data_IF_454354717433
#
_entry.id   IF_454354717433
#
_cell.length_a   1.000
_cell.length_b   1.000
_cell.length_c   1.000
_cell.angle_alpha   90.00
_cell.angle_beta   90.00
_cell.angle_gamma   90.00
#
_symmetry.space_group_name_H-M   'P 1'
#
loop_
_entity.id
_entity.type
_entity.pdbx_description
1 polymer ?
#
# COMPACT_ATOMS: atom_id res chain seq x y z
N UNK A 1 23.39 -4.89 -30.35
CA UNK A 1 23.24 -6.16 -31.50
C UNK A 1 21.76 -6.00 -31.39
N UNK A 2 20.57 -6.04 -30.83
CA UNK A 2 19.26 -6.11 -30.75
C UNK A 2 19.02 -5.14 -32.03
N UNK A 3 18.86 -3.99 -31.97
CA UNK A 3 18.59 -2.45 -32.88
C UNK A 3 19.21 -3.17 -34.44
N UNK A 4 20.27 -3.74 -34.32
CA UNK A 4 21.29 -4.25 -36.03
C UNK A 4 20.09 -5.39 -36.17
N UNK A 5 19.43 -6.21 -35.38
CA UNK A 5 18.97 -7.16 -35.69
C UNK A 5 17.59 -6.65 -36.35
N UNK A 6 17.24 -5.49 -35.73
CA UNK A 6 15.76 -4.92 -35.87
C UNK A 6 15.79 -4.09 -37.05
N UNK A 7 16.71 -4.20 -38.03
CA UNK A 7 17.31 -3.41 -39.37
C UNK A 7 17.51 -1.85 -39.46
N UNK A 8 18.02 -1.73 -37.90
CA UNK A 8 18.87 -0.16 -37.82
C UNK A 8 20.23 -0.41 -37.95
N UNK A 9 20.49 -0.38 -39.49
CA UNK A 9 21.93 -0.25 -39.79
C UNK A 9 23.30 0.76 -39.76
N UNK A 10 22.74 2.14 -40.04
CA UNK A 10 23.44 3.12 -39.70
C UNK A 10 22.64 4.22 -38.39
N UNK A 11 23.54 3.70 -37.22
CA UNK A 11 23.90 4.34 -36.39
C UNK A 11 25.05 3.96 -35.50
N UNK A 12 25.56 4.85 -35.02
CA UNK A 12 27.05 5.35 -33.78
C UNK A 12 26.55 4.87 -32.40
N UNK A 13 26.78 4.62 -31.64
CA UNK A 13 26.73 4.55 -30.04
C UNK A 13 26.71 6.05 -29.60
N UNK A 14 27.41 7.04 -30.55
CA UNK A 14 27.23 8.81 -30.01
C UNK A 14 25.96 9.37 -30.13
N UNK A 15 25.20 8.30 -31.61
CA UNK A 15 23.59 8.80 -31.95
C UNK A 15 23.02 8.39 -30.26
N UNK A 16 23.25 7.33 -29.84
CA UNK A 16 22.38 7.13 -28.73
C UNK A 16 22.62 7.98 -27.29
N UNK A 17 21.92 8.84 -26.95
CA UNK A 17 22.04 9.33 -25.45
C UNK A 17 21.87 8.53 -24.82
N UNK A 18 22.62 7.36 -24.13
CA UNK A 18 22.35 6.61 -23.41
C UNK A 18 23.11 6.95 -21.99
N UNK A 19 22.89 7.05 -20.92
CA UNK A 19 23.86 7.33 -20.15
C UNK A 19 23.53 6.52 -18.43
N UNK A 20 24.61 6.29 -18.06
CA UNK A 20 24.96 5.52 -16.78
C UNK A 20 24.80 6.45 -15.52
N UNK A 21 23.73 6.41 -14.52
CA UNK A 21 22.92 7.23 -14.02
C UNK A 21 22.34 6.83 -13.51
N UNK A 22 21.53 7.07 -11.66
CA UNK A 22 20.66 7.15 -11.40
C UNK A 22 19.73 8.38 -11.57
N UNK A 23 18.30 7.69 -12.11
CA UNK A 23 17.69 9.15 -12.61
C UNK A 23 17.09 9.80 -11.51
N UNK A 24 16.51 8.79 -10.58
CA UNK A 24 16.02 9.48 -9.10
C UNK A 24 17.33 10.44 -8.06
N UNK A 25 18.44 10.77 -8.94
CA UNK A 25 19.21 11.45 -8.03
C UNK A 25 19.48 12.83 -9.13
N UNK A 26 19.32 14.12 -8.16
CA UNK A 26 18.79 14.64 -8.86
C UNK A 26 19.89 16.03 -8.29
N UNK A 27 20.75 15.56 -7.25
CA UNK A 27 21.63 16.41 -6.25
C UNK A 27 22.82 17.51 -7.46
N UNK A 28 22.96 18.13 -6.97
CA UNK A 28 23.03 20.02 -8.31
C UNK A 28 24.85 19.36 -7.73
N UNK A 29 25.33 19.02 -6.80
CA UNK A 29 27.07 18.33 -7.21
C UNK A 29 27.29 16.93 -6.72
N UNK A 30 28.17 16.87 -7.68
CA UNK A 30 28.31 14.96 -7.58
C UNK A 30 29.59 14.87 -6.00
N UNK A 31 29.14 14.14 -5.12
CA UNK A 31 29.36 14.03 -4.23
C UNK A 31 30.79 12.90 -4.12
N UNK A 32 31.49 12.96 -5.50
CA UNK A 32 32.46 11.60 -5.90
C UNK A 32 33.32 11.56 -4.81
N UNK A 33 33.63 10.75 -3.47
CA UNK A 33 34.54 10.64 -3.10
C UNK A 33 35.83 9.74 -4.13
N UNK A 34 36.68 10.96 -3.82
CA UNK A 34 37.39 10.88 -4.80
C UNK A 34 39.06 9.91 -5.00
N UNK A 35 38.32 8.21 -5.10
CA UNK A 35 38.98 7.34 -4.94
C UNK A 35 38.95 6.23 -5.75
N UNK A 36 39.28 7.22 -6.70
CA UNK A 36 39.01 5.80 -8.67
C UNK A 36 39.53 6.63 -9.77
N UNK A 37 40.01 6.36 -11.17
CA UNK A 37 40.11 7.40 -12.02
C UNK A 37 38.77 6.67 -12.97
N UNK A 38 37.70 7.83 -12.76
CA UNK A 38 36.35 7.34 -13.41
C UNK A 38 36.07 8.26 -13.92
N UNK A 39 36.85 9.32 -15.05
CA UNK A 39 36.59 10.17 -16.14
C UNK A 39 35.47 10.37 -16.91
N UNK A 40 35.39 8.65 -17.14
CA UNK A 40 33.96 8.37 -18.06
C UNK A 40 32.83 8.01 -16.97
N UNK A 41 32.59 8.12 -16.22
CA UNK A 41 31.48 8.20 -15.20
C UNK A 41 30.90 9.79 -14.75
N UNK A 42 32.48 10.74 -14.92
CA UNK A 42 31.86 11.50 -14.51
C UNK A 42 31.25 12.79 -15.35
N UNK A 43 32.19 11.93 -16.70
CA UNK A 43 31.26 12.63 -18.16
C UNK A 43 30.31 12.01 -18.26
N UNK A 44 29.52 10.64 -17.92
CA UNK A 44 28.22 10.47 -18.64
C UNK A 44 27.11 10.86 -17.13
N UNK A 45 27.92 11.15 -16.05
CA UNK A 45 27.17 11.55 -15.14
C UNK A 45 26.48 13.01 -15.55
N UNK A 46 27.69 13.62 -15.83
CA UNK A 46 27.09 14.98 -16.23
C UNK A 46 26.12 15.54 -17.74
N UNK A 47 26.58 14.64 -18.55
CA UNK A 47 25.85 14.64 -19.63
C UNK A 47 24.14 14.09 -19.13
N UNK A 48 24.02 13.27 -18.39
CA UNK A 48 22.47 12.42 -17.43
C UNK A 48 21.99 13.89 -16.94
N UNK A 49 22.83 14.39 -16.17
CA UNK A 49 22.75 15.59 -15.29
C UNK A 49 22.30 16.65 -16.53
N UNK A 50 22.48 16.94 -17.17
CA UNK A 50 22.43 17.92 -18.16
C UNK A 50 20.94 17.96 -19.01
N UNK A 51 20.91 16.82 -19.28
CA UNK A 51 19.61 16.53 -19.95
C UNK A 51 18.19 16.02 -18.61
N UNK A 52 18.45 16.01 -17.66
CA UNK A 52 17.44 15.85 -15.81
C UNK A 52 17.68 17.64 -15.90
N UNK A 53 18.10 18.70 -16.35
CA UNK A 53 18.04 19.47 -15.31
C UNK A 53 18.14 20.99 -16.68
N UNK A 54 18.58 20.70 -17.58
CA UNK A 54 18.66 21.81 -18.48
C UNK A 54 17.23 21.61 -19.84
N UNK A 55 17.43 20.32 -20.20
CA UNK A 55 16.51 20.24 -21.52
C UNK A 55 15.36 20.03 -21.30
N UNK A 56 14.67 20.65 -22.29
CA UNK A 56 12.77 20.26 -22.26
C UNK A 56 12.67 18.78 -22.77
N UNK A 57 12.09 18.07 -22.08
CA UNK A 57 11.65 16.39 -22.68
C UNK A 57 10.02 16.98 -23.17
N UNK A 58 9.95 16.49 -24.69
CA UNK A 58 8.73 16.06 -24.83
C UNK A 58 7.80 14.98 -24.58
N UNK A 59 8.49 14.20 -24.48
CA UNK A 59 7.76 12.91 -24.37
C UNK A 59 8.95 11.79 -23.26
N UNK A 60 8.33 11.34 -22.08
CA UNK A 60 8.98 10.13 -21.15
C UNK A 60 7.99 9.12 -21.01
N UNK A 61 8.84 8.00 -21.42
CA UNK A 61 8.29 6.34 -21.56
C UNK A 61 9.13 5.83 -20.84
N UNK A 62 8.43 4.89 -20.35
CA UNK A 62 9.60 3.64 -19.18
C UNK A 62 8.49 2.46 -18.96
N UNK A 63 9.49 1.60 -18.34
CA UNK A 63 9.14 0.21 -17.48
C UNK A 63 9.25 0.85 -15.38
N UNK A 64 8.83 1.63 -14.99
CA UNK A 64 10.21 1.71 -13.81
C UNK A 64 9.99 0.69 -13.17
N UNK A 65 10.84 0.79 -12.00
CA UNK A 65 11.10 -0.30 -11.13
C UNK A 65 10.33 -0.55 -10.00
N UNK A 66 9.89 -1.36 -9.66
CA UNK A 66 8.89 -1.70 -8.47
C UNK A 66 9.36 -2.13 -7.19
N UNK A 67 9.36 -1.43 -6.10
CA UNK A 67 9.81 -1.28 -4.66
C UNK A 67 9.77 -0.59 -3.55
N UNK A 68 8.70 -0.73 -2.97
CA UNK A 68 8.46 -0.37 -1.86
C UNK A 68 9.26 0.74 -1.15
N UNK A 69 10.27 -0.68 -0.95
CA UNK A 69 11.38 -0.74 0.21
C UNK A 69 12.42 0.01 -0.55
N UNK A 70 12.44 1.21 -1.23
CA UNK A 70 13.06 1.85 -2.17
C UNK A 70 14.54 2.50 -1.04
N UNK A 71 15.38 2.18 -2.14
CA UNK A 71 16.59 3.04 -1.51
C UNK A 71 17.05 3.89 -2.09
N UNK A 72 16.02 4.58 -2.93
CA UNK A 72 16.06 5.99 -3.63
C UNK A 72 15.92 7.03 -2.50
N UNK A 73 16.75 7.26 -1.67
CA UNK A 73 16.18 8.45 -0.88
C UNK A 73 16.66 9.83 -1.09
N UNK A 74 17.24 10.03 -1.82
CA UNK A 74 17.82 11.32 -2.29
C UNK A 74 16.52 12.87 -1.94
N UNK A 75 17.29 13.68 -1.48
CA UNK A 75 16.08 14.45 -0.79
C UNK A 75 15.69 15.66 -1.25
N UNK A 76 15.92 15.53 -2.35
CA UNK A 76 15.10 16.05 -3.52
C UNK A 76 14.16 15.76 -4.15
N UNK A 77 14.33 14.14 -4.57
CA UNK A 77 12.87 13.37 -5.14
C UNK A 77 12.23 13.32 -3.77
N UNK A 78 12.50 13.12 -2.54
CA UNK A 78 11.39 13.27 -1.32
C UNK A 78 11.19 14.16 -1.38
N UNK A 79 11.54 15.28 -1.29
CA UNK A 79 10.63 16.82 -1.68
C UNK A 79 9.67 17.05 -2.77
N UNK A 80 10.10 16.99 -3.94
CA UNK A 80 8.99 16.31 -5.37
C UNK A 80 7.94 15.20 -5.02
N UNK A 81 8.22 14.42 -3.94
CA UNK A 81 7.03 13.37 -3.48
C UNK A 81 6.07 14.04 -2.63
N UNK A 82 6.71 15.11 -1.81
CA UNK A 82 5.51 15.53 -0.85
C UNK A 82 4.32 16.28 -1.28
N UNK A 83 4.20 16.56 -2.56
CA UNK A 83 2.96 16.96 -3.08
C UNK A 83 2.08 15.99 -3.68
N UNK A 84 2.52 14.47 -3.32
CA UNK A 84 1.90 13.47 -3.57
C UNK A 84 1.30 12.92 -2.34
N UNK A 85 1.57 13.19 -1.39
CA UNK A 85 2.01 13.59 0.30
C UNK A 85 0.43 14.07 0.97
N UNK A 86 0.92 15.70 0.08
CA UNK A 86 0.26 16.34 1.21
C UNK A 86 -1.68 16.51 1.35
N UNK A 87 -1.83 16.56 3.33
CA UNK A 87 -3.02 16.53 3.01
C UNK A 87 -3.78 14.66 3.66
N UNK A 88 -2.72 14.13 3.61
CA UNK A 88 -2.97 12.84 3.47
C UNK A 88 -3.07 12.30 5.22
N UNK A 89 -4.04 12.30 6.22
CA UNK A 89 -4.34 11.60 7.48
C UNK A 89 -3.75 10.19 7.51
N UNK A 90 -3.58 9.56 6.29
CA UNK A 90 -3.77 7.77 6.16
C UNK A 90 -2.54 7.35 7.29
N UNK A 91 -2.55 6.72 8.85
CA UNK A 91 -1.63 6.22 9.33
C UNK A 91 -0.92 5.42 8.52
N UNK A 92 -0.98 4.87 7.70
CA UNK A 92 -0.01 4.20 6.46
C UNK A 92 0.36 4.55 4.83
N UNK A 93 0.95 5.73 4.75
CA UNK A 93 1.65 6.23 3.47
C UNK A 93 2.57 5.29 2.59
N UNK A 94 2.49 4.36 3.50
CA UNK A 94 4.22 3.56 2.62
C UNK A 94 4.29 3.63 1.80
N UNK A 95 3.33 2.96 0.67
CA UNK A 95 3.08 2.68 -0.58
C UNK A 95 3.29 3.96 -1.23
N UNK A 96 3.49 5.27 -1.07
CA UNK A 96 3.46 6.15 -1.80
C UNK A 96 5.26 6.18 -1.79
N UNK A 97 5.83 5.76 -1.40
CA UNK A 97 7.50 5.59 -1.18
C UNK A 97 7.82 4.67 -2.18
N UNK A 98 7.03 3.85 -3.15
CA UNK A 98 7.88 3.11 -4.33
C UNK A 98 7.99 3.82 -5.06
N UNK A 99 9.55 2.80 -5.69
CA UNK A 99 10.23 4.16 -6.94
C UNK A 99 9.29 4.34 -7.82
N UNK A 100 8.18 3.31 -8.91
CA UNK A 100 7.46 3.39 -10.01
C UNK A 100 6.74 4.79 -9.48
N UNK A 101 6.18 5.34 -8.69
CA UNK A 101 5.81 6.19 -8.27
C UNK A 101 6.68 7.29 -7.66
N UNK A 102 7.85 7.38 -7.48
CA UNK A 102 9.13 8.00 -7.74
C UNK A 102 8.99 8.87 -8.87
N UNK A 103 9.40 7.57 -9.82
CA UNK A 103 9.69 7.57 -11.63
C UNK A 103 8.75 8.58 -12.17
N UNK A 104 7.43 8.73 -11.64
CA UNK A 104 6.26 9.11 -11.94
C UNK A 104 6.16 10.86 -11.92
N UNK A 105 6.39 10.84 -10.50
CA UNK A 105 6.33 12.40 -9.81
C UNK A 105 7.59 13.02 -10.81
N UNK A 106 8.81 11.87 -10.88
CA UNK A 106 10.20 13.24 -11.30
C UNK A 106 9.08 12.93 -12.65
N UNK A 107 9.19 12.35 -13.54
CA UNK A 107 8.09 12.43 -14.71
C UNK A 107 7.68 13.80 -14.94
N UNK A 108 6.49 13.40 -14.10
CA UNK A 108 5.46 15.07 -14.38
C UNK A 108 6.66 16.39 -14.08
N UNK A 109 7.44 16.47 -12.91
CA UNK A 109 7.93 17.02 -12.75
C UNK A 109 8.93 17.77 -13.87
N UNK A 110 9.44 16.59 -14.31
CA UNK A 110 10.36 17.10 -15.44
C UNK A 110 9.72 17.81 -16.54
N UNK A 111 8.45 17.15 -17.57
CA UNK A 111 7.81 17.43 -18.35
C UNK A 111 7.07 18.64 -17.93
N UNK A 112 6.89 18.91 -16.92
CA UNK A 112 5.70 20.17 -16.89
C UNK A 112 6.53 21.14 -15.92
N UNK A 113 7.16 21.15 -14.91
CA UNK A 113 6.86 21.58 -14.01
C UNK A 113 8.56 22.67 -13.67
N UNK A 114 9.67 21.71 -14.37
CA UNK A 114 11.22 22.05 -14.26
C UNK A 114 11.17 23.22 -15.26
N UNK A 115 11.77 24.36 -15.13
CA UNK A 115 12.31 25.13 -15.87
C UNK A 115 11.09 26.16 -16.34
N UNK A 116 9.54 26.04 -15.76
CA UNK A 116 9.17 27.29 -16.08
C UNK A 116 9.43 29.12 -15.76
N UNK A 117 9.37 29.30 -16.33
CA UNK A 117 9.27 30.86 -16.60
C UNK A 117 9.05 31.49 -15.42
N UNK A 118 7.08 31.50 -15.39
CA UNK A 118 6.29 32.12 -14.76
C UNK A 118 5.39 31.01 -14.45
N UNK A 119 4.56 31.06 -13.63
CA UNK A 119 3.10 30.81 -13.06
C UNK A 119 2.08 30.22 -14.47
N UNK A 120 2.28 30.91 -15.53
CA UNK A 120 1.14 31.05 -16.34
C UNK A 120 1.74 30.27 -17.62
N UNK A 121 3.29 29.92 -17.55
CA UNK A 121 3.55 29.07 -18.85
C UNK A 121 3.14 27.77 -18.80
N UNK A 122 2.44 27.16 -20.01
CA UNK A 122 1.85 25.76 -19.32
C UNK A 122 2.53 25.10 -20.62
N UNK A 123 3.55 23.88 -20.29
CA UNK A 123 4.39 22.75 -20.81
C UNK A 123 3.62 21.64 -21.75
N UNK A 124 3.82 21.53 -22.44
CA UNK A 124 3.26 20.36 -23.37
C UNK A 124 3.50 19.26 -23.77
N UNK A 125 3.45 18.26 -23.24
CA UNK A 125 3.74 16.47 -23.47
C UNK A 125 2.98 15.40 -23.43
N UNK A 126 4.20 14.00 -23.36
CA UNK A 126 3.35 12.89 -22.90
C UNK A 126 4.35 12.18 -22.26
N UNK A 127 3.56 11.64 -21.03
CA UNK A 127 3.93 10.26 -20.09
C UNK A 127 3.56 9.08 -20.59
N UNK A 128 4.40 8.34 -20.73
CA UNK A 128 3.72 7.08 -20.90
C UNK A 128 4.43 5.75 -20.00
N UNK A 129 3.83 4.92 -19.24
CA UNK A 129 4.48 4.17 -18.80
C UNK A 129 3.40 3.13 -18.33
N UNK A 130 4.27 1.88 -18.60
CA UNK A 130 3.96 0.19 -17.72
C UNK A 130 4.22 0.69 -15.94
N UNK A 131 3.41 0.15 -15.45
CA UNK A 131 3.23 0.43 -13.84
C UNK A 131 2.55 -0.31 -13.17
N UNK A 132 3.26 -0.94 -11.96
CA UNK A 132 2.14 -1.69 -10.71
C UNK A 132 1.00 -0.94 -10.73
N UNK A 133 -0.17 -1.33 -10.80
CA UNK A 133 -1.85 -0.76 -11.09
C UNK A 133 -2.39 -0.32 -9.52
N UNK A 134 -1.55 -0.51 -9.04
CA UNK A 134 -1.78 -0.58 -7.27
C UNK A 134 -2.28 1.35 -6.89
N UNK A 135 -1.92 2.25 -8.03
CA UNK A 135 -2.36 3.37 -7.87
C UNK A 135 -3.52 3.60 -8.23
N UNK A 136 -4.41 3.20 -9.41
CA UNK A 136 -5.66 3.93 -10.20
C UNK A 136 -6.50 3.63 -8.69
N UNK A 137 -6.09 2.62 -7.78
CA UNK A 137 -7.13 2.07 -6.75
C UNK A 137 -6.89 2.29 -5.14
N UNK A 138 -5.74 2.24 -4.78
CA UNK A 138 -5.10 2.61 -3.45
C UNK A 138 -5.72 3.59 -2.87
N UNK A 139 -6.07 3.57 -1.77
CA UNK A 139 -6.77 5.00 -0.77
C UNK A 139 -5.65 6.27 -0.64
N UNK A 140 -4.22 5.60 -0.59
CA UNK A 140 -3.36 6.65 -0.14
C UNK A 140 -3.21 7.57 -1.16
N UNK A 141 -2.79 6.93 -2.79
CA UNK A 141 -2.86 7.47 -4.05
C UNK A 141 -3.33 8.20 -4.18
N UNK A 142 -4.48 9.08 -3.63
CA UNK A 142 -5.77 10.07 -4.22
C UNK A 142 -5.00 11.48 -4.23
N UNK A 143 -3.82 11.59 -3.76
CA UNK A 143 -3.21 13.04 -3.86
C UNK A 143 -2.26 12.79 -4.90
N UNK A 144 -2.13 11.53 -5.16
CA UNK A 144 -1.08 11.29 -6.46
C UNK A 144 -2.34 11.59 -7.61
N UNK A 145 -3.32 11.00 -7.58
CA UNK A 145 -4.24 10.82 -9.15
C UNK A 145 -5.15 12.62 -8.88
N UNK A 146 -5.33 13.05 -7.99
CA UNK A 146 -5.45 14.94 -7.76
C UNK A 146 -4.75 15.11 -8.76
N UNK A 147 -3.17 15.26 -7.94
CA UNK A 147 -1.83 16.24 -9.23
C UNK A 147 -1.94 15.71 -10.51
N UNK A 148 -2.23 14.30 -11.04
CA UNK A 148 -2.26 13.79 -12.03
C UNK A 148 -3.64 14.54 -12.70
N UNK A 149 -4.36 14.55 -12.72
CA UNK A 149 -5.77 15.02 -12.78
C UNK A 149 -5.34 16.47 -12.74
N UNK A 150 -4.55 16.96 -12.41
CA UNK A 150 -4.89 18.19 -12.20
C UNK A 150 -3.93 19.13 -12.91
N UNK A 151 -3.08 17.95 -13.62
CA UNK A 151 -2.03 18.41 -14.52
C UNK A 151 -1.61 18.04 -15.91
N UNK A 152 -2.93 17.15 -16.19
CA UNK A 152 -2.63 17.32 -17.80
C UNK A 152 -4.28 17.57 -18.37
N UNK A 153 -4.26 17.17 -19.65
CA UNK A 153 -5.73 17.74 -20.21
C UNK A 153 -6.19 16.24 -20.24
N UNK A 154 -5.55 14.94 -21.11
CA UNK A 154 -6.02 13.59 -21.22
C UNK A 154 -5.41 12.52 -20.49
N UNK A 155 -5.83 11.30 -19.68
CA UNK A 155 -5.43 10.25 -19.29
C UNK A 155 -5.95 8.95 -19.75
N UNK A 156 -5.40 8.49 -19.97
CA UNK A 156 -5.53 6.75 -20.59
C UNK A 156 -4.88 5.76 -19.98
N UNK A 157 -5.86 4.80 -19.46
CA UNK A 157 -5.25 3.92 -18.34
C UNK A 157 -6.43 2.12 -18.57
N UNK A 158 -5.09 1.92 -19.16
CA UNK A 158 -5.28 0.34 -19.75
C UNK A 158 -5.12 -0.52 -18.38
N UNK A 159 -5.55 -1.18 -17.77
CA UNK A 159 -6.18 -1.49 -16.65
C UNK A 159 -5.38 -3.54 -17.16
N UNK A 160 -4.12 -4.14 -17.03
CA UNK A 160 -3.98 -5.23 -17.61
C UNK A 160 -3.95 -6.19 -16.42
N UNK A 161 -4.24 -5.81 -15.25
CA UNK A 161 -4.85 -7.07 -14.16
C UNK A 161 -3.23 -8.15 -13.81
N UNK A 162 -3.42 -9.22 -13.74
CA UNK A 162 -2.56 -10.00 -13.74
C UNK A 162 -1.97 -10.39 -11.89
N UNK A 163 -2.77 -9.99 -11.36
CA UNK A 163 -2.47 -9.73 -9.73
C UNK A 163 -2.74 -11.47 -8.84
N UNK A 164 -1.93 -11.43 -8.13
CA UNK A 164 -2.73 -12.84 -7.52
C UNK A 164 -4.08 -12.65 -6.71
N UNK A 165 -4.33 -10.96 -6.43
CA UNK A 165 -5.82 -11.27 -5.95
C UNK A 165 -6.74 -11.16 -7.22
N UNK A 166 -6.74 -11.08 -8.56
CA UNK A 166 -7.19 -11.12 -9.71
C UNK A 166 -7.97 -12.52 -10.04
N UNK A 167 -8.75 -12.93 -10.93
CA UNK A 167 -9.19 -14.10 -10.81
C UNK A 167 -8.28 -15.29 -11.25
N UNK A 168 -8.64 -16.42 -11.05
CA UNK A 168 -7.42 -17.10 -10.86
C UNK A 168 -6.75 -17.99 -12.27
N UNK A 169 -7.58 -17.22 -13.00
CA UNK A 169 -7.26 -17.26 -14.91
C UNK A 169 -6.53 -16.15 -14.66
N UNK A 170 -6.40 -15.17 -14.72
CA UNK A 170 -5.94 -13.95 -14.95
C UNK A 170 -4.19 -13.81 -14.52
N UNK A 171 -4.09 -14.40 -16.16
CA UNK A 171 -2.40 -13.85 -16.07
C UNK A 171 -2.20 -12.54 -16.12
N UNK A 172 -0.96 -12.68 -15.67
CA UNK A 172 0.31 -11.13 -15.58
C UNK A 172 0.70 -11.07 -16.95
N UNK A 173 1.54 -10.14 -18.05
CA UNK A 173 1.51 -10.26 -18.89
C UNK A 173 3.24 -10.20 -18.49
N UNK A 174 3.96 -10.03 -17.42
CA UNK A 174 5.50 -10.55 -16.82
C UNK A 174 5.39 -11.61 -15.94
N UNK A 175 6.30 -12.05 -15.63
CA UNK A 175 6.55 -13.31 -14.91
C UNK A 175 6.62 -12.64 -13.24
N UNK A 176 5.56 -11.88 -12.49
CA UNK A 176 5.34 -11.51 -11.70
C UNK A 176 3.95 -11.84 -11.06
N UNK A 177 3.66 -11.29 -9.58
CA UNK A 177 2.34 -11.65 -9.02
C UNK A 177 1.75 -9.99 -8.50
N UNK A 178 2.28 -9.23 -9.29
CA UNK A 178 1.50 -7.56 -8.53
C UNK A 178 0.90 -6.88 -9.99
N UNK A 179 -0.53 -6.85 -10.07
CA UNK A 179 -0.96 -6.34 -11.12
C UNK A 179 -0.20 -5.11 -11.94
N UNK A 180 -0.28 -4.62 -13.40
CA UNK A 180 -0.06 -3.83 -13.91
C UNK A 180 -0.75 -3.57 -14.60
N UNK A 181 -0.48 -1.77 -14.94
CA UNK A 181 -1.43 -1.25 -15.93
C UNK A 181 -0.90 -0.33 -16.79
N UNK A 182 -0.64 -0.19 -18.32
CA UNK A 182 -0.55 1.00 -19.18
C UNK A 182 -0.84 2.07 -19.00
N UNK A 183 -0.32 3.40 -18.47
CA UNK A 183 -0.85 4.81 -18.36
C UNK A 183 -0.11 5.20 -19.60
N UNK A 184 -1.15 6.23 -20.20
CA UNK A 184 -0.84 7.36 -20.64
C UNK A 184 -1.37 9.12 -20.34
N UNK A 185 -0.21 9.88 -19.74
CA UNK A 185 -0.91 11.46 -19.44
C UNK A 185 -0.41 12.34 -20.60
N UNK A 186 -1.41 13.06 -21.03
CA UNK A 186 -1.31 13.85 -21.98
C UNK A 186 -1.68 15.38 -21.90
N UNK A 187 -0.80 16.16 -22.02
CA UNK A 187 -0.80 17.99 -22.26
C UNK A 187 -0.42 18.53 -23.05
N UNK A 188 -1.44 19.51 -23.82
CA UNK A 188 -1.62 19.32 -25.36
C UNK A 188 -2.30 21.26 -25.59
N UNK A 189 -2.88 21.48 -24.07
CA UNK A 189 -3.64 22.85 -24.39
C UNK A 189 -2.34 23.73 -23.47
N UNK A 190 -2.31 24.95 -24.09
CA UNK A 190 -1.79 26.19 -24.12
C UNK A 190 -2.19 26.91 -22.04
N UNK A 191 -2.94 26.15 -22.10
CA UNK A 191 -3.69 27.01 -21.01
C UNK A 191 -4.03 26.19 -20.17
N UNK A 192 -3.53 26.40 -18.57
CA UNK A 192 -3.82 25.44 -17.29
C UNK A 192 -5.24 24.09 -16.91
N UNK A 193 -4.54 23.32 -16.85
CA UNK A 193 -6.43 21.89 -16.92
C UNK A 193 -6.96 21.89 -15.72
N UNK A 194 -8.28 22.22 -15.96
CA UNK A 194 -8.93 22.28 -15.20
C UNK A 194 -9.97 20.49 -15.00
N UNK A 195 -8.96 20.01 -15.25
CA UNK A 195 -9.06 18.48 -14.95
C UNK A 195 -9.27 17.95 -16.28
N UNK A 196 -8.20 16.01 -16.30
CA UNK A 196 -8.04 15.91 -16.99
C UNK A 196 -9.30 14.98 -17.60
N UNK A 197 -9.57 14.59 -19.16
CA UNK A 197 -10.61 13.78 -19.29
C UNK A 197 -9.90 12.06 -18.61
N UNK A 198 -10.32 11.10 -18.07
CA UNK A 198 -9.84 10.17 -17.82
C UNK A 198 -10.57 8.82 -18.26
N UNK A 199 -9.57 7.68 -19.14
CA UNK A 199 -10.35 7.20 -19.92
C UNK A 199 -10.07 5.93 -19.59
N UNK A 200 -10.61 4.54 -19.36
CA UNK A 200 -10.93 3.52 -18.65
C UNK A 200 -10.70 2.59 -19.49
N UNK A 201 -9.90 1.23 -19.21
CA UNK A 201 -10.03 -0.05 -19.76
C UNK A 201 -9.60 -0.92 -19.28
N UNK A 202 -10.55 -2.12 -18.83
CA UNK A 202 -10.07 -3.26 -17.84
C UNK A 202 -10.05 -4.03 -18.86
N UNK A 203 -9.00 -5.17 -18.68
CA UNK A 203 -9.37 -6.51 -19.38
C UNK A 203 -9.75 -7.69 -18.30
N UNK A 204 -9.87 -6.86 -17.49
CA UNK A 204 -10.89 -7.99 -16.18
C UNK A 204 -12.53 -8.24 -16.78
N UNK A 205 -12.67 -6.79 -17.11
CA UNK A 205 -14.09 -6.38 -17.34
C UNK A 205 -14.65 -6.99 -18.88
N UNK A 206 -13.57 -7.14 -19.52
CA UNK A 206 -13.79 -7.45 -20.92
C UNK A 206 -13.41 -9.09 -20.87
N UNK A 207 -13.19 -9.96 -19.71
CA UNK A 207 -12.87 -11.40 -20.19
C UNK A 207 -11.54 -11.41 -21.18
N UNK A 208 -10.74 -10.16 -20.77
CA UNK A 208 -9.37 -10.70 -21.57
C UNK A 208 -8.27 -11.21 -20.17
N UNK A 209 -8.61 -12.46 -19.95
CA UNK A 209 -7.45 -13.27 -18.99
C UNK A 209 -6.38 -13.59 -19.02
N UNK A 210 -5.67 -14.38 -20.27
CA UNK A 210 -4.65 -14.90 -20.85
C UNK A 210 -3.67 -13.88 -21.15
N UNK A 211 -2.12 -13.97 -20.80
CA UNK A 211 -1.33 -13.51 -21.37
C UNK A 211 -1.52 -13.24 -22.90
N UNK A 212 -1.71 -14.18 -24.01
CA UNK A 212 -1.66 -14.32 -24.92
C UNK A 212 -2.84 -13.74 -25.70
N UNK A 213 -4.23 -13.58 -25.22
CA UNK A 213 -4.98 -13.07 -25.08
C UNK A 213 -4.78 -11.33 -24.87
N UNK A 214 -4.34 -11.13 -24.02
CA UNK A 214 -3.66 -9.57 -23.59
C UNK A 214 -2.68 -9.12 -24.68
N UNK A 215 -1.45 -9.90 -25.06
CA UNK A 215 -0.73 -9.32 -26.14
C UNK A 215 -1.31 -9.26 -27.32
N UNK A 216 -2.69 -9.86 -27.87
CA UNK A 216 -2.93 -9.95 -28.96
C UNK A 216 -3.61 -8.33 -28.87
N UNK A 217 -4.11 -8.36 -27.40
CA UNK A 217 -4.67 -6.68 -27.59
C UNK A 217 -4.02 -5.99 -27.77
N UNK A 218 -2.79 -5.70 -27.25
CA UNK A 218 -1.53 -4.95 -27.50
C UNK A 218 -1.12 -4.77 -28.69
N UNK A 219 -1.16 -6.11 -29.28
CA UNK A 219 -0.29 -5.92 -30.99
C UNK A 219 -2.02 -5.23 -31.66
N UNK A 220 -3.19 -5.01 -31.59
CA UNK A 220 -4.49 -4.40 -32.18
C UNK A 220 -3.83 -2.74 -31.58
N UNK A 221 -3.41 -2.30 -30.34
CA UNK A 221 -3.06 -0.64 -30.26
C UNK A 221 -2.01 -0.56 -30.62
N UNK A 222 -0.98 -1.71 -30.87
CA UNK A 222 0.16 -1.03 -31.78
C UNK A 222 -0.36 -0.64 -33.36
N UNK A 223 -1.51 -1.61 -34.20
CA UNK A 223 -1.75 -1.43 -35.59
C UNK A 223 -2.99 -0.08 -35.35
N UNK A 224 -3.74 0.07 -34.61
CA UNK A 224 -4.62 0.62 -34.50
C UNK A 224 -4.99 2.33 -33.92
N UNK A 225 -3.64 2.27 -32.63
CA UNK A 225 -3.35 3.07 -31.62
C UNK A 225 -4.56 2.93 -31.03
N UNK A 226 -5.10 4.16 -30.28
CA UNK A 226 -5.85 4.09 -29.19
C UNK A 226 -7.62 3.85 -29.59
N UNK A 227 -7.56 3.71 -31.05
CA UNK A 227 -9.04 3.44 -31.56
C UNK A 227 -9.08 1.84 -31.44
N UNK A 228 -8.56 1.22 -31.04
CA UNK A 228 -7.93 -0.41 -30.77
C UNK A 228 -9.08 -0.78 -29.70
N UNK A 229 -9.34 -0.68 -28.81
CA UNK A 229 -9.78 0.22 -27.36
C UNK A 229 -11.41 0.96 -27.57
N UNK A 230 -12.39 0.13 -27.15
CA UNK A 230 -13.61 1.18 -26.40
C UNK A 230 -13.59 2.07 -25.42
N UNK A 231 -12.34 2.89 -25.12
CA UNK A 231 -12.79 3.07 -23.65
C UNK A 231 -14.05 3.99 -23.07
N UNK A 232 -13.86 4.00 -21.24
CA UNK A 232 -15.06 4.33 -20.65
C UNK A 232 -14.38 6.00 -20.23
N UNK A 233 -14.79 6.77 -20.40
CA UNK A 233 -14.60 7.86 -20.34
C UNK A 233 -15.12 7.94 -18.01
N UNK A 234 -14.26 7.76 -17.53
CA UNK A 234 -14.53 8.00 -16.08
C UNK A 234 -14.98 9.41 -15.39
N UNK A 235 -16.06 9.30 -14.88
CA UNK A 235 -16.65 10.70 -13.98
C UNK A 235 -15.27 10.46 -12.34
N UNK A 236 -14.89 11.35 -12.18
CA UNK A 236 -13.54 11.18 -10.63
C UNK A 236 -14.74 12.50 -9.87
N UNK A 237 -14.89 11.81 -8.68
CA UNK A 237 -15.37 11.85 -7.51
C UNK A 237 -14.01 12.72 -6.95
N UNK A 238 -14.20 13.60 -6.02
CA UNK A 238 -13.34 13.96 -4.57
C UNK A 238 -14.08 12.88 -3.90
N UNK A 239 -12.55 12.82 -2.35
CA UNK A 239 -11.76 13.22 -2.42
C UNK A 239 -10.53 12.44 -3.36
N UNK A 240 -11.22 11.08 -3.80
CA UNK A 240 -10.25 10.07 -4.35
C UNK A 240 -9.98 10.04 -5.88
N UNK A 241 -10.53 10.71 -6.57
CA UNK A 241 -10.32 10.86 -8.25
C UNK A 241 -9.60 9.04 -8.49
N UNK A 242 -11.19 8.32 -8.37
CA UNK A 242 -10.42 7.16 -8.72
C UNK A 242 -10.16 6.75 -10.63
N UNK A 243 -9.19 6.12 -10.67
CA UNK A 243 -8.75 6.17 -11.91
C UNK A 243 -9.53 4.47 -12.32
N UNK A 244 -10.37 4.04 -11.55
CA UNK A 244 -11.19 3.13 -12.17
C UNK A 244 -12.58 2.88 -11.68
N UNK A 245 -13.30 2.04 -12.81
CA UNK A 245 -14.76 2.29 -12.50
C UNK A 245 -15.16 1.91 -11.15
N UNK A 246 -15.17 2.58 -10.65
CA UNK A 246 -16.06 2.29 -9.00
C UNK A 246 -17.57 2.70 -8.84
N UNK A 247 -18.85 1.61 -9.22
CA UNK A 247 -20.31 1.80 -9.07
C UNK A 247 -20.24 1.88 -7.18
N UNK A 248 -20.56 3.08 -6.52
CA UNK A 248 -20.91 2.96 -5.37
C UNK A 248 -22.27 2.79 -5.52
N UNK A 249 -22.83 1.48 -5.62
CA UNK A 249 -23.81 0.61 -5.82
C UNK A 249 -24.56 0.96 -4.54
N UNK A 250 -24.74 1.97 -3.06
CA UNK A 250 -26.03 2.18 -2.38
C UNK A 250 -25.67 3.50 -1.76
N UNK A 251 -25.72 4.54 -1.81
CA UNK A 251 -25.99 6.11 -1.38
C UNK A 251 -26.49 5.36 0.01
N UNK A 252 -27.27 4.44 -0.26
CA UNK A 252 -28.20 4.07 1.56
C UNK A 252 -26.97 3.62 2.36
N UNK A 253 -25.95 3.11 1.55
CA UNK A 253 -24.80 2.36 2.43
C UNK A 253 -24.38 3.28 3.59
N UNK A 254 -24.25 4.84 3.30
CA UNK A 254 -23.81 6.19 3.90
C UNK A 254 -24.88 6.37 4.95
N UNK A 255 -25.94 5.57 5.34
CA UNK A 255 -26.70 5.80 6.19
C UNK A 255 -26.88 4.89 7.25
N UNK A 256 -26.47 3.51 6.79
CA UNK A 256 -25.89 2.75 7.98
C UNK A 256 -24.66 3.52 9.81
N UNK A 257 -24.84 2.99 10.45
CA UNK A 257 -23.79 3.40 11.44
C UNK A 257 -22.97 2.33 11.25
N UNK A 258 -21.27 3.25 11.56
CA UNK A 258 -20.11 3.50 11.11
C UNK A 258 -19.68 1.98 12.14
N UNK A 259 -19.39 0.93 11.91
CA UNK A 259 -18.64 0.05 13.04
C UNK A 259 -18.21 0.89 14.59
N UNK A 260 -17.19 1.57 14.26
CA UNK A 260 -16.01 2.00 14.89
C UNK A 260 -15.66 4.08 14.82
N UNK A 261 -15.96 4.71 15.93
CA UNK A 261 -15.93 6.30 15.71
C UNK A 261 -15.07 6.70 15.01
N UNK A 262 -13.56 6.50 15.11
CA UNK A 262 -12.80 7.13 14.32
C UNK A 262 -12.71 6.81 13.01
N UNK A 263 -13.93 6.46 12.35
CA UNK A 263 -14.16 5.63 10.73
C UNK A 263 -15.54 6.26 10.64
N UNK A 264 -16.01 6.65 11.72
CA UNK A 264 -17.48 7.58 11.24
C UNK A 264 -17.35 8.91 10.99
N UNK A 265 -16.01 9.33 10.82
CA UNK A 265 -16.69 11.20 10.28
C UNK A 265 -17.68 12.09 11.20
N UNK A 266 -17.98 12.19 10.55
CA UNK A 266 -19.52 12.98 10.64
C UNK A 266 -20.60 12.06 11.53
N UNK A 267 -20.35 10.66 10.69
CA UNK A 267 -21.08 9.50 10.93
C UNK A 267 -21.88 9.29 12.59
N UNK A 268 -22.48 9.03 12.52
CA UNK A 268 -23.27 7.62 14.20
C UNK A 268 -22.12 6.40 13.68
N UNK A 269 -22.01 6.15 14.72
CA UNK A 269 -21.13 4.84 15.19
C UNK A 269 -21.12 4.17 15.88
N UNK A 270 -20.72 2.47 16.32
CA UNK A 270 -21.28 1.66 17.15
C UNK A 270 -20.26 1.83 18.36
N UNK A 271 -19.41 1.10 17.96
CA UNK A 271 -18.41 1.06 19.17
C UNK A 271 -16.79 2.12 19.39
N UNK A 272 -16.60 2.24 20.52
CA UNK A 272 -15.69 3.47 21.47
C UNK A 272 -13.60 2.90 20.71
N UNK A 273 -13.58 1.61 21.45
CA UNK A 273 -12.79 1.11 21.05
C UNK A 273 -12.66 -0.28 20.11
N UNK A 274 -12.01 -0.69 19.75
CA UNK A 274 -11.67 -1.42 19.01
C UNK A 274 -9.78 -1.10 18.10
N UNK A 275 -9.38 -2.20 17.76
CA UNK A 275 -8.23 -2.35 16.77
C UNK A 275 -7.96 -3.45 15.93
N UNK A 276 -6.92 -4.18 15.07
CA UNK A 276 -6.44 -5.25 14.62
C UNK A 276 -6.36 -5.81 16.10
N UNK A 277 -6.43 -7.19 15.14
CA UNK A 277 -5.63 -8.34 16.37
C UNK A 277 -4.39 -7.98 16.65
N UNK A 278 -3.83 -8.86 17.63
CA UNK A 278 -1.86 -8.63 17.68
C UNK A 278 -1.66 -9.25 16.97
N UNK A 279 0.08 -8.84 16.55
CA UNK A 279 0.93 -9.54 15.76
C UNK A 279 1.87 -9.57 16.29
N UNK A 280 2.25 -10.95 15.95
CA UNK A 280 3.75 -11.46 16.52
C UNK A 280 5.28 -11.56 15.71
N UNK A 281 4.90 -11.51 14.23
CA UNK A 281 6.13 -11.09 13.62
C UNK A 281 6.86 -12.82 13.06
N UNK A 282 6.62 -13.53 14.18
CA UNK A 282 7.39 -15.04 14.38
C UNK A 282 6.11 -15.66 14.69
N UNK A 283 5.40 -16.20 14.27
CA UNK A 283 3.89 -17.00 14.99
C UNK A 283 4.62 -18.69 15.23
N UNK A 284 5.43 -19.03 14.42
CA UNK A 284 6.20 -20.27 14.85
C UNK A 284 6.78 -20.59 16.51
N UNK A 285 6.78 -18.98 16.94
CA UNK A 285 7.43 -19.87 18.17
C UNK A 285 6.73 -18.70 19.53
N UNK A 286 5.86 -17.41 18.89
CA UNK A 286 5.12 -16.56 19.60
C UNK A 286 3.57 -17.34 19.53
N UNK A 287 3.41 -18.46 19.18
CA UNK A 287 1.76 -18.91 19.29
C UNK A 287 2.03 -20.56 19.29
N UNK A 288 1.81 -21.07 20.37
CA UNK A 288 1.81 -22.52 20.44
C UNK A 288 0.75 -22.80 20.76
N UNK A 289 0.45 -24.82 20.42
CA UNK A 289 -0.82 -25.01 20.76
C UNK A 289 -1.16 -25.48 22.01
N UNK A 290 -0.24 -25.52 23.21
CA UNK A 290 -0.92 -25.79 24.59
C UNK A 290 -0.04 -24.37 25.40
N UNK A 291 -0.43 -24.35 26.53
CA UNK A 291 0.31 -23.89 27.38
C UNK A 291 1.64 -24.03 27.99
N UNK A 292 1.71 -25.87 27.99
CA UNK A 292 2.93 -25.92 28.42
C UNK A 292 4.07 -25.76 27.37
N UNK A 293 3.67 -25.92 26.28
CA UNK A 293 4.74 -25.31 25.30
C UNK A 293 5.31 -23.84 24.86
N UNK A 294 4.34 -23.05 25.52
CA UNK A 294 4.43 -21.61 25.91
C UNK A 294 5.48 -21.56 26.92
N UNK A 295 4.98 -21.93 28.24
CA UNK A 295 6.16 -22.01 29.37
C UNK A 295 7.60 -22.72 28.97
N UNK A 296 7.85 -23.75 28.16
CA UNK A 296 8.73 -24.22 27.70
C UNK A 296 9.62 -23.40 27.13
N UNK A 297 9.18 -22.47 25.69
CA UNK A 297 10.07 -21.26 25.00
C UNK A 297 10.30 -20.45 26.34
N UNK A 298 9.28 -20.08 27.05
CA UNK A 298 9.74 -19.20 27.74
C UNK A 298 10.96 -19.28 29.04
N UNK A 299 11.12 -20.74 29.41
CA UNK A 299 12.07 -21.46 30.30
C UNK A 299 13.20 -21.68 29.31
N UNK A 300 13.28 -22.06 28.17
CA UNK A 300 14.18 -21.67 27.48
C UNK A 300 14.95 -20.58 27.41
N UNK A 301 14.08 -19.00 27.34
CA UNK A 301 14.72 -18.05 27.15
C UNK A 301 15.72 -17.39 28.48
N UNK A 302 15.06 -18.18 29.57
CA UNK A 302 15.42 -18.26 31.05
C UNK A 302 16.90 -19.01 31.25
N UNK A 303 16.71 -20.36 30.92
CA UNK A 303 18.10 -20.89 30.84
C UNK A 303 19.00 -21.15 30.33
N UNK A 304 18.92 -21.36 28.98
CA UNK A 304 19.90 -21.39 27.87
C UNK A 304 20.45 -20.04 27.72
N UNK A 305 21.35 -19.87 27.40
CA UNK A 305 22.61 -19.01 26.95
C UNK A 305 22.02 -18.19 25.72
N UNK A 306 22.53 -16.91 25.45
CA UNK A 306 22.10 -16.00 24.16
C UNK A 306 22.68 -16.65 23.05
N UNK A 307 23.70 -17.32 23.06
CA UNK A 307 23.94 -17.91 21.83
C UNK A 307 22.97 -19.16 21.41
N UNK A 308 22.83 -20.09 22.34
CA UNK A 308 21.64 -21.28 22.49
C UNK A 308 20.16 -20.85 22.00
N UNK A 309 19.51 -19.81 22.48
CA UNK A 309 18.64 -19.31 22.33
C UNK A 309 18.30 -18.91 20.80
N UNK A 310 19.55 -17.73 20.36
CA UNK A 310 19.57 -17.28 19.06
C UNK A 310 19.65 -18.25 18.43
N UNK A 311 20.55 -19.32 18.26
CA UNK A 311 20.57 -20.99 17.66
C UNK A 311 19.50 -21.48 17.32
N UNK A 312 18.46 -21.96 18.26
CA UNK A 312 17.48 -22.71 18.67
C UNK A 312 16.36 -22.43 17.92
N UNK A 313 16.29 -20.73 18.15
CA UNK A 313 14.88 -20.14 17.88
C UNK A 313 14.72 -19.36 16.67
N UNK A 314 16.50 -19.17 15.97
CA UNK A 314 16.52 -17.86 15.11
C UNK A 314 15.87 -16.53 15.15
N UNK A 315 15.30 -16.09 16.41
CA UNK A 315 15.21 -14.99 16.77
C UNK A 315 15.88 -13.82 16.99
N UNK A 316 15.89 -12.56 16.24
CA UNK A 316 16.44 -11.66 17.40
C UNK A 316 16.54 -11.47 18.52
N UNK A 317 18.16 -11.40 19.56
CA UNK A 317 18.23 -11.58 20.76
C UNK A 317 17.45 -10.17 21.73
N UNK A 318 17.25 -9.23 20.54
CA UNK A 318 16.27 -8.18 21.31
C UNK A 318 14.96 -8.46 21.59
N UNK A 319 14.30 -9.69 21.05
CA UNK A 319 13.04 -9.66 21.10
C UNK A 319 13.43 -10.95 22.07
N UNK A 320 14.36 -11.72 22.56
CA UNK A 320 14.14 -12.74 23.68
C UNK A 320 14.36 -12.34 24.96
N UNK A 321 14.84 -11.14 25.11
CA UNK A 321 15.50 -10.43 26.12
C UNK A 321 14.39 -8.98 26.53
N UNK A 322 13.66 -8.78 25.63
CA UNK A 322 12.31 -7.85 25.87
C UNK A 322 11.18 -8.98 26.40
N UNK A 323 10.99 -10.11 26.16
CA UNK A 323 10.14 -11.52 26.34
C UNK A 323 10.67 -11.70 27.98
N UNK A 324 11.76 -12.24 27.89
CA UNK A 324 12.66 -12.57 29.42
C UNK A 324 12.15 -11.57 30.29
N UNK A 325 12.29 -10.41 30.28
CA UNK A 325 12.28 -9.30 30.81
C UNK A 325 10.74 -9.06 31.33
N UNK A 326 9.93 -9.11 30.58
CA UNK A 326 8.60 -9.02 30.92
C UNK A 326 7.96 -9.91 31.60
N UNK A 327 8.33 -11.39 31.52
CA UNK A 327 7.97 -12.29 31.68
C UNK A 327 8.72 -12.13 33.65
N UNK A 328 9.80 -11.93 33.93
CA UNK A 328 10.40 -12.02 34.84
C UNK A 328 9.98 -11.00 36.42
N UNK A 329 9.56 -9.88 35.31
CA UNK A 329 8.86 -8.64 36.31
C UNK A 329 7.14 -9.29 36.01
N UNK A 330 6.61 -10.10 35.75
CA UNK A 330 5.35 -10.46 36.09
C UNK A 330 4.49 -9.09 35.12
N UNK A 331 5.26 -9.08 34.28
CA UNK A 331 3.94 -7.60 33.09
C UNK A 331 3.89 -8.43 32.01
N UNK A 332 3.94 -9.48 31.66
CA UNK A 332 2.88 -10.18 30.84
C UNK A 332 2.82 -11.47 31.43
N UNK A 333 1.76 -12.29 30.99
CA UNK A 333 0.97 -13.75 30.92
C UNK A 333 1.02 -14.84 29.77
N UNK A 334 0.51 -15.63 29.99
CA UNK A 334 0.32 -16.63 29.09
C UNK A 334 -1.13 -16.88 29.30
N UNK A 335 -1.83 -16.50 27.93
CA UNK A 335 -3.31 -16.11 27.91
C UNK A 335 -3.38 -17.27 26.12
N UNK A 336 -4.82 -17.46 26.72
CA UNK A 336 -5.52 -17.90 25.28
C UNK A 336 -5.05 -17.09 24.09
N UNK A 337 -5.34 -17.22 22.61
CA UNK A 337 -5.61 -16.75 21.72
C UNK A 337 -6.26 -16.82 20.70
N UNK A 338 -7.83 -16.62 19.94
CA UNK A 338 -7.75 -16.86 18.48
C UNK A 338 -7.14 -16.96 17.48
N UNK A 339 -6.20 -17.37 17.01
CA UNK A 339 -4.97 -17.83 16.09
C UNK A 339 -5.86 -17.68 14.86
N UNK A 340 -6.98 -18.56 14.73
CA UNK A 340 -7.66 -18.87 13.50
C UNK A 340 -9.16 -19.18 14.13
N UNK A 341 -10.09 -18.83 13.00
CA UNK A 341 -11.63 -19.09 13.60
C UNK A 341 -11.33 -20.57 13.73
N UNK A 342 -12.25 -20.74 14.90
CA UNK A 342 -12.41 -22.09 15.91
C UNK A 342 -11.38 -22.17 16.01
N UNK A 343 -9.32 -22.12 16.22
CA UNK A 343 -8.45 -22.59 16.75
C UNK A 343 -7.87 -21.63 17.53
N UNK A 344 -8.09 -22.48 18.72
CA UNK A 344 -7.54 -21.50 20.06
C UNK A 344 -6.22 -21.96 20.48
N UNK A 345 -5.29 -21.31 20.64
CA UNK A 345 -3.60 -21.41 20.84
C UNK A 345 -3.58 -20.55 21.77
N UNK A 346 -2.21 -20.48 22.37
CA UNK A 346 -1.50 -20.09 23.50
C UNK A 346 -0.20 -18.95 23.06
N UNK A 347 -0.63 -17.50 23.38
CA UNK A 347 0.93 -16.99 23.49
C UNK A 347 0.94 -16.23 24.66
N UNK A 348 2.36 -15.84 25.10
CA UNK A 348 2.42 -14.75 25.65
C UNK A 348 2.88 -13.44 25.58
N UNK A 349 1.49 -12.92 26.56
CA UNK A 349 0.88 -11.80 25.86
C UNK A 349 1.59 -10.77 27.10
N UNK A 350 2.09 -9.64 27.07
CA UNK A 350 2.76 -8.07 27.26
C UNK A 350 2.08 -7.12 26.73
N UNK A 351 2.03 -5.82 27.46
CA UNK A 351 1.55 -4.48 26.59
C UNK A 351 2.68 -3.97 25.82
N UNK A 352 3.72 -4.24 25.89
CA UNK A 352 5.02 -4.13 25.63
C UNK A 352 5.46 -5.24 24.41
N UNK A 353 6.21 -4.59 23.47
CA UNK A 353 7.07 -5.01 22.27
C UNK A 353 7.99 -6.54 22.91
N UNK A 354 8.16 -7.25 22.42
CA UNK A 354 8.62 -8.50 22.67
C UNK A 354 8.48 -9.72 21.74
N UNK A 355 7.70 -11.09 21.84
CA UNK A 355 7.01 -11.79 21.46
C UNK A 355 6.15 -10.54 20.07
N UNK A 356 5.19 -10.10 21.15
CA UNK A 356 4.37 -9.23 20.18
C UNK A 356 4.69 -7.94 19.60
N UNK A 357 5.24 -8.42 18.35
CA UNK A 357 5.36 -6.85 17.33
C UNK A 357 4.29 -6.11 17.82
N UNK A 358 3.04 -6.35 17.25
CA UNK A 358 2.17 -5.17 17.57
C UNK A 358 1.21 -5.75 18.82
N UNK A 359 1.39 -5.45 20.39
CA UNK A 359 0.39 -6.09 21.13
C UNK A 359 -1.13 -5.91 21.15
N UNK A 360 -1.46 -4.79 20.54
CA UNK A 360 -2.51 -3.67 20.76
C UNK A 360 -3.26 -3.82 22.00
N UNK A 361 -2.40 -3.77 22.79
CA UNK A 361 -2.55 -3.60 24.25
C UNK A 361 -4.26 -2.50 24.74
N UNK A 362 -4.03 -1.63 24.53
CA UNK A 362 -5.53 -0.55 24.51
C UNK A 362 -6.66 -1.34 24.42
N UNK A 363 -6.92 -2.30 23.93
CA UNK A 363 -8.05 -3.15 23.19
C UNK A 363 -8.18 -4.21 23.39
N UNK A 364 -6.74 -5.13 23.30
CA UNK A 364 -7.28 -7.02 23.95
C UNK A 364 -7.02 -6.63 25.17
N UNK A 365 -6.48 -6.06 26.16
CA UNK A 365 -6.32 -6.04 27.34
C UNK A 365 -8.00 -6.48 28.33
N UNK A 366 -8.51 -5.91 27.46
CA UNK A 366 -10.56 -6.24 27.70
C UNK A 366 -10.77 -7.71 27.84
N UNK A 367 -9.82 -8.60 26.97
CA UNK A 367 -10.22 -9.99 26.97
C UNK A 367 -9.31 -10.75 28.02
N UNK A 368 -8.02 -10.19 28.66
CA UNK A 368 -7.06 -10.85 29.73
C UNK A 368 -7.56 -11.21 31.01
N UNK A 369 -7.75 -12.06 31.27
CA UNK A 369 -8.39 -12.78 32.76
C UNK A 369 -9.85 -12.10 33.35
N UNK A 370 -10.45 -11.76 32.02
CA UNK A 370 -12.01 -11.58 31.95
C UNK A 370 -12.82 -11.83 31.48
N UNK A 371 -13.72 -12.40 31.84
CA UNK A 371 -15.51 -12.89 31.01
C UNK A 371 -16.16 -11.65 30.05
N UNK A 372 -15.31 -11.69 28.72
CA UNK A 372 -15.93 -10.91 27.57
C UNK A 372 -16.19 -11.29 26.47
N UNK A 373 -16.38 -10.85 25.75
CA UNK A 373 -17.36 -11.12 24.28
C UNK A 373 -16.44 -9.97 23.36
N UNK A 374 -16.40 -10.24 22.25
CA UNK A 374 -15.69 -9.25 21.23
C UNK A 374 -16.40 -9.31 19.24
N UNK A 375 -16.65 -8.59 19.13
CA UNK A 375 -16.98 -8.49 17.36
C UNK A 375 -15.59 -8.56 17.02
N UNK A 376 -15.21 -9.68 16.18
CA UNK A 376 -14.38 -9.83 15.08
C UNK A 376 -14.79 -9.48 13.80
N UNK A 377 -14.26 -8.56 12.91
CA UNK A 377 -14.74 -8.63 11.52
C UNK A 377 -13.69 -8.32 10.55
N UNK A 378 -13.75 -7.76 9.23
CA UNK A 378 -12.71 -7.28 8.31
C UNK A 378 -12.69 -5.98 8.34
N UNK A 379 -11.39 -5.31 7.58
CA UNK A 379 -11.26 -4.36 7.47
C UNK A 379 -12.00 -3.98 5.94
N UNK A 380 -12.25 -4.96 5.44
CA UNK A 380 -12.40 -4.71 3.70
C UNK A 380 -12.81 -6.38 2.68
N UNK A 381 -13.71 -6.60 2.37
CA UNK A 381 -14.64 -7.64 2.18
C UNK A 381 -13.46 -7.73 0.35
N UNK A 382 -13.27 -9.27 0.38
CA UNK A 382 -12.53 -9.51 -0.46
C UNK A 382 -13.44 -9.98 -1.17
N UNK A 383 -14.21 -10.24 -1.39
CA UNK A 383 -15.69 -10.86 -2.00
C UNK A 383 -16.68 -10.21 -2.26
N UNK A 384 -17.74 -10.08 -3.10
CA UNK A 384 -18.57 -9.27 -3.54
C UNK A 384 -19.77 -9.28 -2.28
N UNK A 385 -19.81 -10.46 -1.44
CA UNK A 385 -20.51 -11.20 -0.42
C UNK A 385 -19.73 -10.55 1.09
N UNK A 386 -20.36 -10.12 2.08
CA UNK A 386 -20.14 -10.17 3.12
C UNK A 386 -19.92 -11.26 3.87
N UNK A 387 -19.19 -11.99 4.52
CA UNK A 387 -18.80 -13.37 5.09
C UNK A 387 -17.87 -13.66 6.19
N UNK A 388 -16.81 -12.10 7.10
CA UNK A 388 -16.00 -12.67 7.93
C UNK A 388 -16.61 -11.90 8.80
N UNK A 389 -17.54 -12.37 9.80
CA UNK A 389 -17.94 -11.74 11.65
C UNK A 389 -17.73 -13.16 12.18
N UNK A 390 -17.71 -12.85 13.01
CA UNK A 390 -17.53 -13.73 14.15
C UNK A 390 -17.38 -13.05 15.58
N UNK A 391 -18.37 -13.88 16.83
CA UNK A 391 -18.22 -13.41 17.98
C UNK A 391 -16.71 -14.45 18.58
N UNK A 392 -15.63 -13.44 19.41
CA UNK A 392 -14.03 -14.38 20.35
C UNK A 392 -14.70 -13.69 21.34
N UNK A 393 -13.98 -14.55 22.50
CA UNK A 393 -14.16 -14.67 24.14
C UNK A 393 -12.67 -13.97 24.69
N UNK A 394 -11.25 -14.35 23.60
CA UNK A 394 -10.11 -14.35 23.89
C UNK A 394 -9.26 -12.91 22.82
N UNK A 395 -8.21 -12.89 23.03
CA UNK A 395 -7.64 -11.77 22.38
C UNK A 395 -7.35 -12.83 20.87
N UNK A 396 -7.15 -11.76 19.81
CA UNK A 396 -7.37 -12.26 18.17
C UNK A 396 -5.77 -12.16 17.60
N UNK A 397 -5.84 -12.77 16.62
CA UNK A 397 -4.10 -12.42 15.63
C UNK A 397 -4.78 -11.55 15.03
N UNK A 398 -3.79 -10.86 14.34
CA UNK A 398 -4.16 -9.57 13.15
C UNK A 398 -4.88 -10.12 11.92
N UNK A 399 -4.44 -11.41 11.87
CA UNK A 399 -4.83 -12.24 10.35
C UNK A 399 -5.86 -13.12 10.43
N UNK A 400 -6.61 -13.29 11.94
CA UNK A 400 -7.80 -14.12 11.94
C UNK A 400 -8.16 -14.74 11.20
N UNK A 401 -8.89 -13.78 9.96
CA UNK A 401 -9.83 -15.00 8.69
C UNK A 401 -8.62 -14.96 7.74
N UNK A 402 -7.56 -15.11 7.77
CA UNK A 402 -6.67 -15.22 6.77
C UNK A 402 -6.14 -13.38 5.77
N UNK A 403 -7.03 -12.51 6.66
CA UNK A 403 -6.91 -10.87 6.32
C UNK A 403 -7.09 -10.20 7.29
N UNK A 404 -6.01 -9.19 6.99
CA UNK A 404 -6.50 -8.06 8.31
C UNK A 404 -7.69 -7.95 8.98
N UNK A 405 -7.40 -8.04 10.31
CA UNK A 405 -8.99 -8.59 11.04
C UNK A 405 -8.74 -7.56 12.34
N UNK A 406 -9.96 -6.97 12.83
CA UNK A 406 -10.50 -5.79 13.63
C UNK A 406 -11.08 -6.75 15.22
N UNK A 407 -10.98 -6.24 15.91
CA UNK A 407 -11.53 -6.81 16.89
C UNK A 407 -12.40 -5.51 17.77
N UNK A 408 -13.64 -5.24 18.38
CA UNK A 408 -14.41 -4.39 19.06
C UNK A 408 -14.80 -5.50 20.14
N UNK A 409 -14.36 -5.43 21.32
CA UNK A 409 -14.80 -5.96 22.92
C UNK A 409 -16.47 -5.39 23.45
N UNK A 410 -17.15 -6.14 23.75
CA UNK A 410 -17.94 -5.64 24.20
C UNK A 410 -18.23 -4.68 25.09
N UNK A 411 -17.53 -4.99 26.36
CA UNK A 411 -16.92 -4.03 27.38
C UNK A 411 -15.50 -3.77 27.39
N UNK A 412 -15.05 -2.53 27.96
CA UNK A 412 -13.40 -2.04 28.45
C UNK A 412 -14.24 -2.21 29.79
N UNK A 413 -12.70 -2.60 30.29
CA UNK A 413 -12.33 -2.79 31.78
C UNK A 413 -11.72 -1.37 32.38
N UNK A 414 -11.74 -0.38 32.95
CA UNK A 414 -10.63 0.83 33.41
C UNK A 414 -11.23 0.42 34.90
N UNK A 415 -9.92 0.50 35.31
CA UNK A 415 -9.79 0.71 37.08
C UNK A 415 -11.28 -0.52 37.69
N UNK A 416 -10.78 -1.91 37.05
CA UNK A 416 -11.52 -3.12 37.14
C UNK A 416 -13.43 -3.17 36.74
N UNK A 417 -13.79 -1.72 36.55
CA UNK A 417 -14.91 -1.11 36.48
C UNK A 417 -15.28 -2.25 35.00
N UNK A 418 -16.56 -2.75 34.77
CA UNK A 418 -16.85 -3.25 33.58
C UNK A 418 -17.98 -1.73 32.89
N UNK A 419 -17.21 -1.71 31.73
CA UNK A 419 -18.31 -0.47 31.24
C UNK A 419 -18.39 -0.95 29.74
N UNK A 420 -20.10 -0.60 29.32
CA UNK A 420 -20.42 -0.81 27.47
C UNK A 420 -18.91 -0.45 26.71
N UNK A 421 -18.27 -1.02 25.50
CA UNK A 421 -18.04 -0.19 24.83
C UNK A 421 -18.56 0.48 23.69
N UNK A 422 -19.56 0.89 23.69
CA UNK A 422 -20.72 1.42 23.08
C UNK A 422 -20.78 3.08 23.05
N UNK A 423 -21.26 3.84 21.83
CA UNK A 423 -21.24 5.61 21.92
C UNK A 423 -22.09 5.71 22.52
N UNK A 424 -22.45 7.00 23.13
CA UNK A 424 -23.70 7.36 24.12
C UNK A 424 -24.97 7.02 22.93
N UNK A 425 -24.72 7.54 21.40
CA UNK A 425 -25.88 7.41 20.49
C UNK A 425 -26.10 6.11 20.23
N UNK A 426 -25.32 5.39 20.14
CA UNK A 426 -25.95 4.00 19.77
C UNK A 426 -26.56 3.43 21.37
N UNK A 427 -26.58 3.95 22.16
CA UNK A 427 -27.29 3.94 23.30
C UNK A 427 -28.39 4.01 23.55
N UNK A 428 -28.32 5.19 23.25
CA UNK A 428 -29.99 5.82 23.09
C UNK A 428 -30.69 5.13 21.93
N UNK A 429 -29.98 5.14 20.86
CA UNK A 429 -30.66 3.90 19.85
C UNK A 429 -31.24 3.00 20.41
N UNK A 430 -30.37 1.88 21.22
CA UNK A 430 -30.61 0.90 21.63
C UNK A 430 -31.84 0.67 22.57
N UNK A 431 -32.26 1.17 23.26
CA UNK A 431 -33.14 1.29 24.24
C UNK A 431 -34.38 1.73 23.43
N UNK A 432 -34.42 2.52 22.13
CA UNK A 432 -35.87 2.55 21.66
C UNK A 432 -36.31 0.99 19.93
N UNK A 433 -35.09 0.51 20.30
CA UNK A 433 -34.82 -0.42 19.28
C UNK A 433 -35.25 -1.95 19.43
N UNK A 434 -36.14 -2.15 18.74
CA UNK A 434 -37.31 -3.95 19.28
C UNK A 434 -36.23 -5.03 19.68
N UNK A 435 -35.37 -5.01 18.97
CA UNK A 435 -34.44 -6.33 18.98
C UNK A 435 -33.57 -6.02 19.64
N UNK A 436 -32.60 -4.62 20.35
CA UNK A 436 -31.49 -4.42 20.78
C UNK A 436 -31.93 -3.99 22.11
N UNK A 437 -32.83 -3.31 22.69
CA UNK A 437 -32.95 -3.18 24.07
C UNK A 437 -33.63 -4.58 24.97
#
# INVERSE_FOLDING_TARGET
QILRKNGFVNFSDADFQIFLNNTLDLEKIANFDMFMPLENLDTEWKKARDVKHSQDLLVILGNPPYNVKSKNKGEDILELLKIYKQGLNDKNIQSLNDDYIKFMRFAQWKLLEQNKKDLFEEKKGLLGFITNNSFINGKTHRKMRESLYKSFDEIYILNLHGSDKDAKNDENVFDIKVGVCISLFVKYKDEPSNGAKVFYYSTGDNNIFSRKEKFALLDDVRQKGLNAIKWEELSLDEPYFWFIKREFKNKEYENFWALASDKAEDKKSIFLNYSSGIQTEKDNIAIQLNKQSMENVLKDFKNLTKEENVKKYNLDNSIILNTLTQYENNTGFISKIHYRPFDIQWTFYSEKQGFLGRPRYKTMQHFLDKENLGLCFIESSIHDYFSHSIVCSNITDGNFFGFRSFTAPLYLYVNNEKIPNFTSEFLAYKENHKILK
#
